data_IF_065393190582
#
_entry.id   IF_065393190582
#
_cell.length_a   1.000
_cell.length_b   1.000
_cell.length_c   1.000
_cell.angle_alpha   90.00
_cell.angle_beta   90.00
_cell.angle_gamma   90.00
#
_symmetry.space_group_name_H-M   'P 1'
#
loop_
_entity.id
_entity.type
_entity.pdbx_description
1 polymer ?
#
# COMPACT_ATOMS: atom_id res chain seq x y z
N UNK A 1 -20.54 13.51 -7.56
CA UNK A 1 -20.26 12.50 -6.50
C UNK A 1 -20.22 13.44 -5.51
N UNK A 2 -20.89 12.55 -3.96
CA UNK A 2 -20.72 13.40 -2.89
C UNK A 2 -19.35 12.61 -1.81
N UNK A 3 -18.39 12.92 -1.54
CA UNK A 3 -17.44 12.53 -1.34
C UNK A 3 -17.37 12.91 0.26
N UNK A 4 -17.99 13.08 0.89
CA UNK A 4 -18.26 14.02 2.30
C UNK A 4 -18.17 12.72 3.21
N UNK A 5 -18.47 11.38 3.11
CA UNK A 5 -18.36 10.39 4.16
C UNK A 5 -17.11 9.61 3.76
N UNK A 6 -15.76 9.67 2.87
CA UNK A 6 -14.91 9.49 2.48
C UNK A 6 -14.19 9.93 2.99
N UNK A 7 -13.00 9.32 4.55
CA UNK A 7 -12.07 9.56 4.55
C UNK A 7 -10.85 9.09 3.70
N UNK A 8 -10.26 10.40 3.82
CA UNK A 8 -9.12 10.67 3.01
C UNK A 8 -7.78 10.67 3.86
N UNK A 9 -7.20 9.41 3.35
CA UNK A 9 -6.04 9.53 4.87
C UNK A 9 -4.43 9.42 4.07
N UNK A 10 -4.98 10.73 2.86
CA UNK A 10 -3.36 10.93 2.24
C UNK A 10 -2.61 11.79 3.02
N UNK A 11 -2.97 12.03 4.84
CA UNK A 11 -2.28 12.40 5.52
C UNK A 11 -2.16 11.94 6.78
N UNK A 12 -2.56 10.38 6.47
CA UNK A 12 -2.20 9.18 7.59
C UNK A 12 -0.74 9.19 7.69
N UNK A 13 0.46 9.02 7.91
CA UNK A 13 1.37 8.53 8.50
C UNK A 13 2.15 7.17 7.75
N UNK A 14 0.78 6.56 8.05
CA UNK A 14 1.10 4.96 7.58
C UNK A 14 1.15 4.72 6.08
N UNK A 15 0.45 5.67 5.22
CA UNK A 15 0.59 5.42 4.10
C UNK A 15 1.67 5.20 3.39
N UNK A 16 2.87 6.43 3.65
CA UNK A 16 4.26 5.89 3.66
C UNK A 16 4.84 5.06 3.10
N UNK A 17 4.24 4.05 4.44
CA UNK A 17 4.50 2.75 4.42
C UNK A 17 4.48 1.46 3.27
N UNK A 18 3.49 1.62 2.61
CA UNK A 18 2.91 1.50 1.63
C UNK A 18 3.18 1.98 0.40
N UNK A 19 4.10 2.47 0.32
CA UNK A 19 4.22 3.46 -1.05
C UNK A 19 5.07 2.54 -1.90
N UNK A 20 4.53 2.27 -3.15
CA UNK A 20 5.25 1.60 -4.13
C UNK A 20 6.27 1.79 -5.07
N UNK A 21 6.73 3.21 -4.76
CA UNK A 21 7.77 3.56 -5.27
C UNK A 21 9.38 3.80 -5.03
N UNK A 22 9.83 2.95 -5.82
CA UNK A 22 11.18 1.94 -5.21
C UNK A 22 12.02 3.32 -4.44
N UNK A 23 13.17 2.95 -3.01
CA UNK A 23 13.85 3.45 -2.40
C UNK A 23 14.90 3.30 -3.03
N UNK A 24 15.55 4.17 -3.22
CA UNK A 24 17.42 4.06 -3.58
C UNK A 24 17.93 4.74 -2.39
N UNK A 25 18.53 4.09 -1.61
CA UNK A 25 19.49 5.12 -0.57
C UNK A 25 21.05 4.51 -0.55
N UNK A 26 21.36 5.94 -0.46
CA UNK A 26 23.34 5.33 -0.91
C UNK A 26 23.72 6.00 0.93
N UNK A 27 25.14 5.77 0.62
CA UNK A 27 26.13 6.42 2.11
C UNK A 27 26.38 4.85 2.69
N UNK A 28 27.24 5.11 3.82
CA UNK A 28 28.00 4.44 4.71
C UNK A 28 26.78 3.73 6.15
N UNK A 29 25.79 4.79 6.09
CA UNK A 29 24.99 4.94 7.12
C UNK A 29 23.61 3.37 6.65
N UNK A 30 22.76 4.11 8.39
CA UNK A 30 21.58 2.75 7.90
C UNK A 30 20.28 3.84 7.91
N UNK A 31 18.93 3.20 7.09
CA UNK A 31 17.76 3.76 7.46
C UNK A 31 17.13 2.27 8.14
N UNK A 32 15.92 2.45 8.39
CA UNK A 32 14.85 1.84 8.23
C UNK A 32 13.86 1.78 7.70
N UNK A 33 12.73 0.88 7.03
CA UNK A 33 12.04 0.92 6.07
C UNK A 33 10.82 -0.50 6.59
N UNK A 34 9.25 -0.04 6.12
CA UNK A 34 8.49 -1.23 6.15
C UNK A 34 8.26 -2.21 4.96
N UNK A 35 8.80 -3.47 5.51
CA UNK A 35 9.10 -4.62 4.34
C UNK A 35 7.06 -5.32 4.64
N UNK A 36 6.79 -4.37 2.98
CA UNK A 36 5.24 -5.43 2.81
C UNK A 36 4.97 -6.95 3.05
N UNK A 37 6.50 -7.53 2.72
CA UNK A 37 6.40 -9.25 2.88
C UNK A 37 6.75 -9.70 4.07
N UNK A 38 7.17 -9.26 4.96
CA UNK A 38 7.09 -9.57 6.61
C UNK A 38 5.88 -8.81 7.01
N UNK A 39 5.07 -7.53 6.71
CA UNK A 39 4.63 -6.73 7.60
C UNK A 39 5.47 -6.64 8.88
N UNK A 40 6.31 -6.35 8.50
CA UNK A 40 7.63 -5.46 9.84
C UNK A 40 8.48 -4.48 9.21
N UNK A 41 8.77 -3.78 10.01
CA UNK A 41 9.77 -2.46 9.70
C UNK A 41 11.45 -3.20 10.28
N UNK A 42 11.79 -3.21 9.08
CA UNK A 42 13.70 -3.69 8.75
C UNK A 42 14.62 -2.84 8.79
N UNK A 43 15.88 -2.87 8.62
CA UNK A 43 16.92 -1.99 8.68
C UNK A 43 17.63 -2.03 7.07
N UNK A 44 17.58 -0.94 6.66
CA UNK A 44 18.53 -1.50 5.13
C UNK A 44 19.90 -0.59 5.37
N UNK A 45 20.62 -0.44 4.26
CA UNK A 45 21.98 0.45 4.09
C UNK A 45 21.43 1.55 3.36
N UNK A 46 22.57 2.81 3.61
CA UNK A 46 22.33 4.04 3.33
C UNK A 46 21.77 5.00 4.27
N UNK A 47 21.72 6.42 4.12
CA UNK A 47 21.28 7.49 4.78
C UNK A 47 20.65 8.41 3.97
N UNK A 48 21.01 8.36 2.58
CA UNK A 48 20.35 9.33 1.91
C UNK A 48 19.81 8.21 0.95
N UNK A 49 18.39 8.90 0.86
CA UNK A 49 17.47 7.83 0.14
C UNK A 49 16.59 8.73 -0.72
N UNK A 50 16.49 8.54 -1.99
CA UNK A 50 15.57 8.89 -3.04
C UNK A 50 14.62 8.26 -3.50
N UNK A 51 13.57 8.61 -4.36
CA UNK A 51 12.35 7.87 -4.56
C UNK A 51 11.23 7.70 -3.82
N UNK A 52 10.74 6.37 -3.24
CA UNK A 52 9.54 6.68 -2.62
C UNK A 52 9.89 7.17 -0.93
N UNK A 53 8.91 7.04 -0.29
CA UNK A 53 8.71 7.52 1.31
C UNK A 53 8.87 6.32 2.19
N UNK A 54 8.94 5.12 1.46
CA UNK A 54 9.10 4.23 2.50
C UNK A 54 10.78 4.13 3.41
N UNK A 55 11.36 4.97 4.00
CA UNK A 55 12.33 4.82 4.67
C UNK A 55 12.33 5.87 5.78
N UNK A 56 12.98 5.63 7.11
CA UNK A 56 12.87 6.11 7.81
C UNK A 56 14.14 6.45 8.76
N UNK A 57 14.34 7.21 9.65
CA UNK A 57 15.87 7.49 10.24
C UNK A 57 16.02 6.31 11.10
N UNK A 58 15.11 5.64 11.95
CA UNK A 58 15.20 4.42 12.97
C UNK A 58 14.29 3.58 12.93
N UNK A 59 14.21 2.43 14.01
CA UNK A 59 13.04 1.14 13.72
C UNK A 59 11.88 2.03 14.53
N UNK A 60 12.58 2.74 15.68
CA UNK A 60 11.28 3.70 16.26
C UNK A 60 10.40 3.86 15.69
N UNK A 61 10.81 5.32 14.81
CA UNK A 61 9.93 5.96 13.96
C UNK A 61 9.28 4.83 12.96
N UNK A 62 9.37 3.82 12.29
CA UNK A 62 9.19 3.49 11.61
C UNK A 62 8.43 2.16 11.89
N UNK A 63 7.88 1.63 13.58
CA UNK A 63 7.37 1.21 13.60
C UNK A 63 6.08 1.80 14.37
N UNK A 64 6.71 3.31 14.89
CA UNK A 64 5.38 3.85 14.96
C UNK A 64 4.56 4.29 14.16
N UNK A 65 4.71 4.62 12.90
CA UNK A 65 4.20 4.87 11.92
C UNK A 65 3.52 4.32 10.83
N UNK A 66 4.09 2.95 10.95
CA UNK A 66 3.54 1.62 9.75
C UNK A 66 2.89 0.79 11.28
N UNK A 67 2.50 1.48 12.60
CA UNK A 67 1.51 0.28 13.38
C UNK A 67 0.34 0.31 12.90
N UNK A 68 -0.05 0.58 12.35
CA UNK A 68 -1.63 0.77 11.73
C UNK A 68 -1.61 0.41 9.99
N UNK A 69 -0.26 0.03 9.47
CA UNK A 69 -0.18 -0.11 8.33
C UNK A 69 -0.52 -1.59 8.00
N UNK A 70 -1.63 -1.85 7.23
CA UNK A 70 -2.20 -3.07 6.85
C UNK A 70 -1.08 -4.05 6.99
N UNK A 71 -1.34 -4.79 6.96
CA UNK A 71 0.16 -6.30 6.71
C UNK A 71 -0.78 -7.16 5.38
N UNK A 72 0.40 -7.69 5.19
CA UNK A 72 0.38 -9.02 4.17
C UNK A 72 -0.96 -9.99 5.00
N UNK A 73 -1.66 -10.36 4.25
CA UNK A 73 -1.34 -10.60 2.44
C UNK A 73 -1.97 -9.13 1.80
N UNK A 74 -3.22 -8.33 2.35
CA UNK A 74 -3.89 -7.35 2.06
C UNK A 74 -3.20 -6.20 1.45
N UNK A 75 -2.15 -6.09 1.55
CA UNK A 75 -1.11 -5.10 1.41
C UNK A 75 0.37 -5.37 0.35
N UNK A 76 0.33 -6.18 0.04
CA UNK A 76 0.75 -6.87 -1.38
C UNK A 76 0.50 -6.06 -2.56
N UNK A 77 1.04 -6.17 -3.22
CA UNK A 77 0.59 -6.03 -5.10
C UNK A 77 0.02 -7.11 -5.53
N UNK A 78 -1.08 -7.31 -6.78
CA UNK A 78 -0.77 -8.38 -7.21
C UNK A 78 0.31 -9.11 -8.17
N UNK A 79 0.45 -10.27 -8.19
CA UNK A 79 1.09 -11.13 -8.26
C UNK A 79 0.41 -12.29 -9.08
N UNK A 80 0.24 -11.98 -10.54
CA UNK A 80 0.00 -12.80 -11.96
C UNK A 80 1.04 -14.17 -11.80
N UNK A 81 1.54 -14.52 -11.14
CA UNK A 81 2.40 -16.01 -11.16
C UNK A 81 3.56 -16.12 -12.44
N UNK A 82 4.23 -16.91 -12.35
CA UNK A 82 5.53 -17.49 -13.14
C UNK A 82 4.70 -18.24 -14.63
N UNK A 83 3.72 -18.51 -13.77
CA UNK A 83 3.20 -19.40 -14.86
C UNK A 83 2.09 -19.50 -16.01
N UNK A 84 1.44 -19.69 -17.07
CA UNK A 84 0.49 -18.99 -17.91
C UNK A 84 -0.97 -19.92 -17.50
N UNK A 85 -1.46 -20.52 -16.81
CA UNK A 85 -2.79 -21.21 -16.40
C UNK A 85 -4.11 -20.04 -16.55
N UNK A 86 -5.44 -20.50 -16.33
CA UNK A 86 -6.19 -19.43 -16.44
C UNK A 86 -6.92 -19.95 -15.37
N UNK A 87 -6.10 -19.72 -14.04
CA UNK A 87 -6.94 -19.47 -12.38
C UNK A 87 -7.78 -18.23 -11.81
N UNK A 88 -9.37 -18.14 -12.33
CA UNK A 88 -9.46 -17.34 -11.75
C UNK A 88 -10.06 -17.04 -10.13
N UNK A 89 -9.40 -15.68 -9.56
CA UNK A 89 -8.80 -15.31 -8.38
C UNK A 89 -9.29 -13.96 -7.87
N UNK A 90 -9.13 -13.86 -6.81
CA UNK A 90 -9.34 -12.56 -6.09
C UNK A 90 -8.06 -12.32 -5.63
N UNK A 91 -8.23 -10.33 -6.04
CA UNK A 91 -6.69 -9.59 -4.92
C UNK A 91 -7.14 -8.55 -4.33
N UNK A 92 -7.22 -8.58 -3.18
CA UNK A 92 -6.84 -6.80 -2.45
C UNK A 92 -6.72 -5.35 -3.54
N UNK A 93 -7.06 -5.07 -3.73
CA UNK A 93 -6.23 -3.66 -4.24
C UNK A 93 -6.06 -2.55 -3.94
N UNK A 94 -5.41 -2.32 -2.79
CA UNK A 94 -4.87 -0.96 -1.95
C UNK A 94 -5.16 0.33 -2.52
N UNK A 95 -5.27 0.42 -4.02
CA UNK A 95 -5.55 1.92 -4.75
C UNK A 95 -6.92 2.18 -4.14
N UNK A 96 -7.79 0.98 -4.50
CA UNK A 96 -9.21 1.66 -4.66
C UNK A 96 -10.00 0.80 -3.30
N UNK A 97 -9.63 0.15 -2.38
CA UNK A 97 -9.58 -0.45 -0.93
C UNK A 97 -10.55 -1.55 -1.62
N UNK A 98 -10.36 -2.18 -2.71
CA UNK A 98 -11.52 -3.24 -3.02
C UNK A 98 -10.96 -4.55 -3.47
N UNK A 99 -12.08 -6.09 -3.14
CA UNK A 99 -11.00 -6.96 -3.58
C UNK A 99 -11.86 -7.12 -5.07
N UNK A 100 -10.84 -7.51 -6.02
CA UNK A 100 -10.97 -7.58 -7.51
C UNK A 100 -10.53 -8.55 -8.08
N UNK A 101 -11.41 -9.09 -9.25
CA UNK A 101 -11.07 -10.45 -10.26
C UNK A 101 -9.80 -10.46 -10.94
N UNK A 102 -8.85 -11.25 -10.52
CA UNK A 102 -7.77 -11.59 -11.77
C UNK A 102 -7.71 -12.66 -12.47
N UNK A 103 -6.78 -13.26 -13.30
CA UNK A 103 -6.52 -14.16 -13.51
C UNK A 103 -4.80 -14.78 -13.47
N UNK A 104 -4.90 -15.88 -12.18
CA UNK A 104 -3.97 -16.47 -11.67
C UNK A 104 -3.20 -17.20 -12.62
N UNK A 105 -1.36 -17.00 -13.14
CA UNK A 105 -0.96 -17.81 -14.09
C UNK A 105 -0.87 -19.33 -13.25
N UNK A 106 -0.31 -19.55 -12.22
CA UNK A 106 -0.14 -20.44 -11.40
C UNK A 106 1.23 -20.49 -11.03
N UNK A 107 2.18 -21.30 -10.24
CA UNK A 107 3.55 -21.31 -9.76
C UNK A 107 3.55 -20.37 -8.73
N UNK A 108 5.00 -19.55 -8.48
CA UNK A 108 5.23 -18.73 -7.53
C UNK A 108 3.90 -17.76 -7.58
N UNK A 109 3.52 -17.30 -6.73
CA UNK A 109 3.07 -15.94 -6.32
C UNK A 109 3.06 -15.52 -5.21
N UNK A 110 1.87 -14.08 -4.26
CA UNK A 110 2.14 -13.97 -3.12
C UNK A 110 0.75 -14.13 -2.55
N UNK A 111 0.64 -14.04 -0.81
CA UNK A 111 -0.66 -13.82 -0.28
C UNK A 111 -1.71 -13.39 -0.56
N UNK A 112 -1.67 -12.46 -1.61
CA UNK A 112 -2.92 -11.44 -2.29
C UNK A 112 -3.33 -12.45 -3.08
N UNK A 113 -3.97 -13.05 -2.81
CA UNK A 113 -4.26 -14.54 -4.01
C UNK A 113 -5.56 -15.55 -3.09
N UNK A 114 -6.85 -14.54 -3.54
CA UNK A 114 -7.76 -15.59 -2.81
C UNK A 114 -9.00 -16.64 -3.64
N UNK A 115 -9.85 -17.35 -3.33
CA UNK A 115 -10.50 -18.19 -4.19
C UNK A 115 -11.59 -17.51 -4.46
N UNK A 116 -12.55 -16.76 -3.65
CA UNK A 116 -13.62 -16.00 -3.92
C UNK A 116 -13.28 -14.72 -3.40
N UNK A 117 -14.37 -13.53 -3.75
CA UNK A 117 -14.24 -11.84 -3.63
C UNK A 117 -14.40 -12.63 -1.75
N UNK A 118 -15.75 -12.85 -1.19
CA UNK A 118 -15.88 -13.36 0.17
C UNK A 118 -14.58 -13.71 1.28
N UNK A 119 -13.95 -13.96 0.35
CA UNK A 119 -12.81 -14.83 1.19
C UNK A 119 -11.59 -13.67 1.37
N UNK A 120 -11.61 -12.75 -0.01
CA UNK A 120 -10.60 -11.48 0.00
C UNK A 120 -11.28 -10.32 1.05
N UNK A 121 -12.57 -10.08 0.80
CA UNK A 121 -13.14 -8.96 1.79
C UNK A 121 -13.07 -9.63 3.23
N UNK A 122 -13.37 -10.87 3.70
CA UNK A 122 -13.43 -11.27 5.10
C UNK A 122 -11.99 -10.95 5.54
N UNK A 123 -11.24 -11.09 4.92
CA UNK A 123 -9.54 -11.36 5.01
C UNK A 123 -9.17 -9.97 5.17
N UNK A 124 -9.60 -9.21 4.30
CA UNK A 124 -9.14 -8.07 4.15
C UNK A 124 -10.54 -6.70 4.62
N UNK A 125 -11.27 -7.16 5.47
CA UNK A 125 -12.36 -5.93 5.77
C UNK A 125 -12.06 -4.92 6.76
N UNK A 126 -10.72 -5.04 7.21
CA UNK A 126 -10.55 -3.91 8.19
C UNK A 126 -9.54 -2.68 7.71
N UNK A 127 -9.42 -3.27 6.22
CA UNK A 127 -8.76 -2.35 4.92
C UNK A 127 -10.06 -1.17 4.78
N UNK A 128 -10.70 -0.79 5.89
CA UNK A 128 -12.19 0.14 5.56
C UNK A 128 -10.97 1.42 5.45
N UNK A 129 -11.53 1.91 4.44
CA UNK A 129 -11.41 3.73 3.68
C UNK A 129 -10.11 4.03 3.14
N UNK A 130 -9.52 3.34 2.74
CA UNK A 130 -8.63 3.80 1.51
C UNK A 130 -8.93 4.15 0.39
N UNK A 131 -9.56 5.30 -0.17
CA UNK A 131 -9.49 5.82 -1.45
C UNK A 131 -8.56 7.12 -1.64
N UNK A 132 -7.47 6.73 -2.26
CA UNK A 132 -7.12 8.00 -3.36
C UNK A 132 -8.10 8.68 -4.32
N UNK A 133 -8.38 9.84 -3.52
CA UNK A 133 -9.23 10.88 -4.27
C UNK A 133 -8.14 11.75 -4.84
N UNK A 134 -8.35 11.36 -6.38
CA UNK A 134 -7.43 13.00 -6.94
C UNK A 134 -8.05 14.08 -6.38
N UNK A 135 -7.57 14.60 -5.73
CA UNK A 135 -8.14 16.20 -5.40
C UNK A 135 -7.73 17.24 -6.60
N UNK A 136 -7.98 17.45 -7.35
CA UNK A 136 -7.49 18.57 -7.92
C UNK A 136 -8.40 19.99 -7.51
N UNK A 137 -7.59 20.84 -6.31
CA UNK A 137 -7.26 22.03 -6.06
C UNK A 137 -7.74 23.01 -6.75
N UNK A 138 -8.68 23.45 -7.30
CA UNK A 138 -9.47 24.48 -8.17
C UNK A 138 -9.31 25.53 -7.43
N UNK A 139 -7.92 26.59 -6.82
CA UNK A 139 -7.77 27.20 -5.97
C UNK A 139 -8.42 28.81 -7.07
N UNK A 140 -9.91 29.42 -6.99
CA UNK A 140 -9.95 30.47 -6.78
C UNK A 140 -9.97 31.94 -7.83
N UNK A 141 -10.89 32.62 -7.43
CA UNK A 141 -11.20 33.44 -6.37
C UNK A 141 -12.38 34.04 -6.66
N UNK A 142 -13.28 34.81 -5.22
CA UNK A 142 -14.51 35.32 -5.17
C UNK A 142 -15.34 36.57 -6.12
N UNK A 143 -16.01 36.65 -6.32
CA UNK A 143 -16.67 37.95 -6.79
C UNK A 143 -16.66 38.97 -5.43
N UNK A 144 -16.06 40.22 -5.57
CA UNK A 144 -16.07 40.70 -4.49
C UNK A 144 -17.73 42.40 -5.01
N UNK A 145 -18.22 42.82 -4.24
CA UNK A 145 -19.60 43.08 -4.12
C UNK A 145 -19.26 44.43 -5.31
#
# INVERSE_FOLDING_TARGET
KDYSTMNIYEFEAWVLCLDSDEVSCTGGGKHAFYNRSSGECEVGNGEVCEGGENYFSNLTMCNNTCKSAPKPPCSLELDTGVHRANYPRWYFNTNNATCEAFSFGGGIGNGNNFESKDKCEESCHGFQLLKKVNVTVDGSPTPNP
#
